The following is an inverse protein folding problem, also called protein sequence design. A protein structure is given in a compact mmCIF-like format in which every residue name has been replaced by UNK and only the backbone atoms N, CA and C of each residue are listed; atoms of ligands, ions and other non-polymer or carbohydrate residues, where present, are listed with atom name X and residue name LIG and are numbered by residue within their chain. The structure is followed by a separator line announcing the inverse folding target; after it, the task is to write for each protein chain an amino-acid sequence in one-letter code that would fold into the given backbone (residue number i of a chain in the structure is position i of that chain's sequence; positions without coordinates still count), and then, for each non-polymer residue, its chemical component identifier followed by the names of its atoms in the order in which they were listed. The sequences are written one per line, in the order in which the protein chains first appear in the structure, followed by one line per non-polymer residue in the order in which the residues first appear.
data_IF_663669886239
#
_entry.id   IF_663669886239
#
_cell.length_a   1.000
_cell.length_b   1.000
_cell.length_c   1.000
_cell.angle_alpha   90.00
_cell.angle_beta   90.00
_cell.angle_gamma   90.00
#
_symmetry.space_group_name_H-M   'P 1'
#
loop_
_entity.id
_entity.type
_entity.pdbx_description
1 polymer ?
#
# COMPACT_ATOMS: atom_id res chain seq x y z
N UNK A 1 27.91 -0.06 -22.42
CA UNK A 1 27.89 -1.00 -21.64
C UNK A 1 27.45 -0.55 -20.55
N UNK A 2 27.73 0.18 -19.44
CA UNK A 2 27.26 0.54 -18.57
C UNK A 2 26.07 1.55 -18.39
N UNK A 3 25.83 2.01 -19.36
CA UNK A 3 25.05 3.12 -19.37
C UNK A 3 23.54 2.26 -19.75
N UNK A 4 23.76 1.03 -20.53
CA UNK A 4 22.55 0.31 -21.00
C UNK A 4 22.33 -0.59 -19.83
N UNK A 5 23.01 -0.93 -19.14
CA UNK A 5 23.00 -1.93 -17.90
C UNK A 5 21.70 -1.05 -16.73
N UNK A 6 22.47 0.44 -16.71
CA UNK A 6 21.87 0.98 -16.24
C UNK A 6 20.26 1.49 -15.87
N UNK A 7 19.81 1.40 -17.12
CA UNK A 7 18.82 1.53 -18.08
C UNK A 7 17.76 0.27 -17.72
N UNK A 8 18.18 -0.69 -18.39
CA UNK A 8 18.07 -2.09 -17.98
C UNK A 8 17.80 -2.37 -16.67
N UNK A 9 18.49 -1.77 -15.62
CA UNK A 9 18.02 -2.10 -14.23
C UNK A 9 16.31 -1.90 -13.41
N UNK A 10 15.90 -0.72 -13.29
CA UNK A 10 14.92 -0.32 -12.69
C UNK A 10 13.66 -0.99 -13.81
N UNK A 11 14.00 -1.74 -14.83
CA UNK A 11 12.98 -2.47 -15.88
C UNK A 11 12.72 -3.42 -15.14
N UNK A 12 14.58 -4.40 -15.03
CA UNK A 12 13.91 -5.52 -14.28
C UNK A 12 13.48 -5.74 -12.89
N UNK A 13 13.53 -4.58 -12.40
CA UNK A 13 12.78 -4.15 -11.01
C UNK A 13 11.22 -4.10 -11.30
N UNK A 14 10.79 -3.38 -11.90
CA UNK A 14 9.31 -3.01 -12.00
C UNK A 14 8.57 -4.21 -12.75
N UNK A 15 9.36 -5.17 -13.73
CA UNK A 15 8.41 -5.88 -14.00
C UNK A 15 8.08 -7.62 -12.90
N UNK A 16 8.64 -7.77 -12.65
CA UNK A 16 8.12 -8.75 -11.22
C UNK A 16 6.95 -7.83 -10.36
N UNK A 17 7.21 -6.61 -10.16
CA UNK A 17 6.16 -6.33 -9.35
C UNK A 17 5.03 -5.90 -10.29
N UNK A 18 4.86 -5.52 -10.95
CA UNK A 18 3.65 -5.63 -12.15
C UNK A 18 3.33 -7.43 -11.85
N UNK A 19 4.20 -8.15 -12.41
CA UNK A 19 3.71 -9.38 -12.38
C UNK A 19 2.98 -10.01 -11.03
N UNK A 20 3.78 -9.81 -9.89
CA UNK A 20 2.96 -10.06 -8.67
C UNK A 20 1.64 -9.73 -8.58
N UNK A 21 1.72 -7.89 -9.17
CA UNK A 21 0.04 -7.48 -9.13
C UNK A 21 -0.83 -8.15 -9.51
N UNK A 22 -0.49 -8.84 -11.01
CA UNK A 22 -1.28 -9.68 -11.72
C UNK A 22 -1.67 -10.64 -11.37
N UNK A 23 -0.82 -11.82 -10.23
CA UNK A 23 -1.11 -12.60 -9.79
C UNK A 23 -2.00 -12.57 -8.19
N UNK A 24 -1.61 -11.12 -7.86
CA UNK A 24 -2.45 -11.03 -6.29
C UNK A 24 -3.64 -10.62 -6.95
N UNK A 25 -4.10 -10.29 -7.91
CA UNK A 25 -5.91 -10.63 -8.78
C UNK A 25 -6.41 -11.67 -8.46
N UNK A 26 -5.30 -12.36 -9.21
CA UNK A 26 -6.14 -14.37 -9.38
C UNK A 26 -6.60 -14.89 -7.58
N UNK A 27 -5.45 -14.35 -6.81
CA UNK A 27 -4.83 -15.10 -5.47
C UNK A 27 -6.29 -14.41 -4.61
N UNK A 28 -6.56 -13.44 -4.75
CA UNK A 28 -7.93 -12.02 -4.30
C UNK A 28 -8.74 -13.12 -5.12
N UNK A 29 -9.71 -13.28 -6.29
CA UNK A 29 -10.89 -14.06 -6.25
C UNK A 29 -11.01 -15.23 -6.46
N UNK A 30 -9.76 -16.29 -5.59
CA UNK A 30 -9.42 -17.28 -5.64
C UNK A 30 -9.68 -17.55 -3.92
N UNK A 31 -9.11 -16.34 -2.89
CA UNK A 31 -9.37 -17.20 -1.39
C UNK A 31 -10.71 -16.14 -1.47
N UNK A 32 -11.41 -15.31 -1.46
CA UNK A 32 -12.89 -14.72 -2.07
C UNK A 32 -13.37 -16.34 -2.04
N UNK A 33 -13.47 -16.74 -2.78
CA UNK A 33 -14.43 -17.97 -3.65
C UNK A 33 -14.39 -18.75 -2.57
N UNK A 34 -13.06 -19.47 -2.06
CA UNK A 34 -13.17 -20.82 -0.92
C UNK A 34 -13.66 -19.97 0.64
N UNK A 35 -13.70 -18.70 0.89
CA UNK A 35 -13.79 -18.18 1.82
C UNK A 35 -15.39 -17.70 2.00
N UNK A 36 -16.11 -17.68 0.55
CA UNK A 36 -17.22 -17.73 0.36
C UNK A 36 -18.25 -18.87 0.02
N UNK A 37 -17.42 -20.31 0.21
CA UNK A 37 -18.03 -21.42 0.17
C UNK A 37 -18.42 -21.57 -1.85
N UNK A 38 -17.51 -20.68 -2.55
CA UNK A 38 -17.26 -20.77 -4.06
C UNK A 38 -16.08 -21.50 -4.78
N UNK A 39 -16.06 -21.70 -5.74
CA UNK A 39 -14.34 -21.31 -6.38
C UNK A 39 -14.66 -20.08 -6.63
N UNK A 40 -13.18 -20.20 -6.90
CA UNK A 40 -12.60 -19.06 -8.05
C UNK A 40 -12.48 -19.42 -9.06
N UNK A 41 -11.84 -18.52 -10.09
CA UNK A 41 -11.78 -18.74 -11.49
C UNK A 41 -10.90 -20.40 -11.95
N UNK A 42 -11.15 -21.41 -12.46
CA UNK A 42 -10.62 -22.36 -12.41
C UNK A 42 -10.69 -22.77 -14.09
N UNK A 43 -11.37 -22.16 -15.11
CA UNK A 43 -11.38 -22.49 -16.37
C UNK A 43 -10.57 -22.09 -17.43
N UNK A 44 -9.79 -20.83 -17.24
CA UNK A 44 -8.96 -19.84 -17.85
C UNK A 44 -7.77 -20.29 -17.67
N UNK A 45 -7.43 -21.28 -18.53
CA UNK A 45 -6.12 -22.02 -18.10
C UNK A 45 -6.04 -23.22 -16.53
N UNK A 46 -5.38 -23.87 -16.68
CA UNK A 46 -4.62 -24.60 -15.50
C UNK A 46 -5.00 -23.93 -14.54
N UNK A 47 -6.02 -24.16 -13.32
CA UNK A 47 -6.06 -23.91 -11.92
C UNK A 47 -6.36 -21.95 -12.38
N UNK A 48 -7.10 -21.46 -13.38
CA UNK A 48 -7.06 -20.72 -13.64
C UNK A 48 -5.64 -19.39 -14.05
N UNK A 49 -4.59 -20.15 -14.30
CA UNK A 49 -3.00 -19.35 -13.95
C UNK A 49 -3.39 -18.34 -15.34
N UNK A 50 -3.82 -18.02 -16.09
CA UNK A 50 -3.90 -17.55 -17.61
C UNK A 50 -5.02 -16.18 -17.19
N UNK A 51 -5.63 -16.32 -16.53
CA UNK A 51 -6.92 -15.25 -15.67
C UNK A 51 -6.44 -13.94 -15.63
N UNK A 52 -5.07 -13.66 -15.21
CA UNK A 52 -5.15 -12.36 -15.45
C UNK A 52 -4.09 -11.68 -16.30
N UNK A 53 -3.86 -12.13 -17.15
CA UNK A 53 -3.20 -12.59 -18.60
C UNK A 53 -4.78 -11.91 -19.45
N UNK A 54 -5.61 -12.77 -19.29
CA UNK A 54 -7.39 -12.71 -20.32
C UNK A 54 -7.71 -11.00 -19.74
N UNK A 55 -7.93 -11.10 -18.38
CA UNK A 55 -8.24 -9.77 -17.70
C UNK A 55 -7.10 -8.60 -18.82
N UNK A 56 -6.06 -8.32 -18.36
CA UNK A 56 -5.23 -7.35 -18.95
C UNK A 56 -5.46 -7.19 -20.40
N UNK A 57 -5.05 -8.53 -21.41
CA UNK A 57 -5.84 -7.97 -22.46
C UNK A 57 -6.92 -7.74 -22.96
N UNK A 58 -8.17 -7.83 -21.90
CA UNK A 58 -9.17 -7.45 -22.54
C UNK A 58 -9.69 -6.41 -22.12
N UNK A 59 -9.08 -5.41 -20.86
CA UNK A 59 -8.37 -4.15 -20.83
C UNK A 59 -8.03 -2.92 -21.91
N UNK A 60 -6.99 -3.62 -22.41
CA UNK A 60 -6.08 -2.79 -22.83
C UNK A 60 -7.05 -2.98 -24.05
N UNK A 61 -7.77 -3.78 -24.66
CA UNK A 61 -8.45 -3.71 -26.42
C UNK A 61 -9.64 -2.80 -25.78
N UNK A 62 -9.90 -2.57 -24.85
CA UNK A 62 -11.76 -2.51 -24.42
C UNK A 62 -11.13 -0.78 -25.40
N UNK A 63 -12.32 0.18 -25.90
CA UNK A 63 -12.33 0.80 -26.37
C UNK A 63 -12.47 2.02 -24.95
N UNK A 64 -11.12 3.24 -25.24
CA UNK A 64 -10.77 4.13 -24.34
C UNK A 64 -11.78 5.10 -24.58
N UNK A 65 -12.99 5.19 -23.26
CA UNK A 65 -13.93 5.74 -23.32
C UNK A 65 -13.69 7.32 -22.42
N UNK A 66 -13.87 8.52 -23.19
CA UNK A 66 -13.67 9.82 -22.98
C UNK A 66 -14.56 10.78 -22.82
N UNK A 67 -15.23 11.40 -21.81
CA UNK A 67 -16.06 11.61 -21.23
C UNK A 67 -16.01 13.23 -22.26
N UNK A 68 -16.88 13.90 -22.78
CA UNK A 68 -16.84 15.61 -23.46
C UNK A 68 -16.47 16.50 -22.41
N UNK A 69 -17.41 15.95 -21.45
CA UNK A 69 -17.15 17.00 -20.12
C UNK A 69 -16.03 16.93 -19.19
N UNK A 70 -15.42 15.90 -19.61
CA UNK A 70 -13.60 15.84 -18.97
C UNK A 70 -12.55 16.70 -19.49
N UNK A 71 -11.83 17.31 -17.87
CA UNK A 71 -10.44 18.11 -18.35
C UNK A 71 -9.63 17.20 -19.51
N UNK A 72 -9.53 17.08 -20.00
CA UNK A 72 -9.00 15.82 -21.07
C UNK A 72 -7.20 15.65 -20.61
N UNK A 73 -6.63 16.83 -20.33
CA UNK A 73 -5.19 16.66 -19.98
C UNK A 73 -5.25 15.73 -18.65
N UNK A 74 -6.04 16.42 -17.31
CA UNK A 74 -6.20 15.72 -15.95
C UNK A 74 -6.49 14.51 -16.26
N UNK A 75 -7.71 14.11 -17.50
CA UNK A 75 -8.12 12.28 -17.10
C UNK A 75 -6.88 11.90 -17.69
N UNK A 76 -6.52 11.98 -18.67
CA UNK A 76 -4.83 11.22 -18.72
C UNK A 76 -3.76 11.35 -18.06
N UNK A 77 -3.65 12.31 -17.50
CA UNK A 77 -2.31 12.01 -16.65
C UNK A 77 -2.26 11.61 -15.04
N UNK A 78 -3.78 11.82 -14.73
CA UNK A 78 -3.94 11.39 -12.88
C UNK A 78 -3.88 9.65 -13.46
N UNK A 79 -3.87 8.75 -14.16
CA UNK A 79 -3.83 7.36 -13.82
C UNK A 79 -2.57 7.21 -14.06
N UNK A 80 -1.68 7.90 -15.02
CA UNK A 80 -0.24 7.62 -15.17
C UNK A 80 0.86 8.19 -13.97
N UNK A 81 0.37 9.32 -13.13
CA UNK A 81 1.06 9.84 -12.00
C UNK A 81 0.22 8.87 -11.04
N UNK A 82 -0.64 8.09 -10.77
CA UNK A 82 -0.98 7.42 -10.07
C UNK A 82 0.28 5.62 -9.58
N UNK A 83 -0.07 5.35 -10.68
CA UNK A 83 0.93 4.20 -11.43
C UNK A 83 2.32 4.59 -11.24
N UNK A 84 2.66 5.84 -11.77
CA UNK A 84 4.67 6.16 -11.56
C UNK A 84 4.60 6.63 -10.22
N UNK A 85 3.82 7.02 -9.41
CA UNK A 85 4.16 6.98 -7.41
C UNK A 85 3.99 5.64 -6.78
N UNK A 86 3.17 4.79 -7.60
CA UNK A 86 3.11 3.28 -7.09
C UNK A 86 4.51 2.63 -7.15
N UNK A 87 5.28 2.54 -8.19
CA UNK A 87 6.39 2.51 -8.36
C UNK A 87 7.28 2.88 -7.95
N UNK A 88 7.26 4.07 -7.78
CA UNK A 88 8.86 4.85 -6.82
C UNK A 88 8.73 4.50 -5.85
N UNK A 89 7.66 4.11 -4.98
CA UNK A 89 7.62 4.02 -3.87
C UNK A 89 8.19 2.55 -3.23
N UNK A 90 8.69 1.81 -4.12
CA UNK A 90 9.45 0.70 -4.18
C UNK A 90 10.94 0.97 -4.35
N UNK A 91 11.68 1.55 -4.50
CA UNK A 91 12.52 2.17 -5.02
C UNK A 91 14.01 1.80 -3.85
N UNK A 92 13.36 2.44 -2.46
CA UNK A 92 13.72 2.24 -1.10
C UNK A 92 13.72 1.01 -0.70
N UNK A 93 12.74 0.02 -0.96
CA UNK A 93 12.35 -1.44 -0.03
C UNK A 93 13.66 -2.22 -0.48
N UNK A 94 14.21 -2.11 1.06
CA UNK A 94 15.61 -3.29 1.02
C UNK A 94 14.83 -4.63 0.92
N UNK A 95 15.59 -5.48 -0.19
CA UNK A 95 15.47 -7.19 -0.88
C UNK A 95 16.14 -7.13 -1.53
N UNK A 96 17.49 -8.12 -0.77
CA UNK A 96 18.24 -7.60 0.42
C UNK A 96 18.72 -5.71 0.41
N UNK A 97 18.96 -5.32 -0.85
CA UNK A 97 19.92 -4.10 -0.86
C UNK A 97 18.42 -3.20 -1.65
N UNK A 98 18.43 -2.23 -1.25
CA UNK A 98 17.65 -1.49 -1.87
C UNK A 98 18.01 -0.81 -2.91
N UNK A 99 16.88 -0.34 -4.09
CA UNK A 99 17.54 -0.21 -5.31
C UNK A 99 17.85 1.25 -5.52
N UNK A 100 17.59 2.31 -4.63
CA UNK A 100 17.98 3.33 -4.43
C UNK A 100 18.64 3.28 -2.91
N UNK A 101 19.72 2.86 -2.30
CA UNK A 101 19.73 3.44 -0.98
C UNK A 101 19.89 4.77 -0.39
N UNK A 102 19.22 4.82 0.14
CA UNK A 102 18.38 6.44 0.78
C UNK A 102 18.97 6.50 2.63
N UNK A 103 19.17 7.65 2.70
CA UNK A 103 19.38 7.51 4.46
C UNK A 103 17.91 8.03 4.93
N UNK A 104 17.38 8.84 4.07
CA UNK A 104 15.61 8.97 4.52
C UNK A 104 15.22 8.40 4.37
N UNK A 105 14.93 6.99 3.90
CA UNK A 105 14.53 6.16 3.32
C UNK A 105 12.47 6.22 3.56
N UNK A 106 12.57 6.23 4.89
CA UNK A 106 11.15 6.65 5.41
C UNK A 106 10.37 7.28 5.72
N UNK A 107 11.10 8.76 5.34
CA UNK A 107 10.67 10.01 4.75
C UNK A 107 10.03 10.02 3.48
N UNK A 108 10.98 9.40 2.69
CA UNK A 108 10.63 9.66 1.26
C UNK A 108 9.55 8.62 0.82
N UNK A 109 9.18 7.65 1.69
CA UNK A 109 7.90 7.08 1.66
C UNK A 109 7.03 7.41 1.74
N UNK A 110 7.11 8.14 3.04
CA UNK A 110 5.92 9.27 3.29
C UNK A 110 5.34 10.07 2.42
N UNK A 111 6.38 10.92 2.26
CA UNK A 111 6.52 11.92 1.24
C UNK A 111 5.58 12.04 -0.05
N UNK A 112 6.34 10.27 -0.61
CA UNK A 112 5.27 9.83 -1.82
C UNK A 112 3.84 9.42 -1.52
N UNK A 113 3.70 8.94 -0.52
CA UNK A 113 2.25 8.40 -0.17
C UNK A 113 0.93 9.41 -0.56
N UNK A 114 1.98 10.31 0.44
CA UNK A 114 1.11 11.92 0.03
C UNK A 114 0.38 12.82 -1.03
N UNK A 115 1.67 12.33 -1.94
CA UNK A 115 1.62 12.50 -3.52
C UNK A 115 0.35 11.90 -4.26
N UNK A 116 -0.03 10.40 -3.48
CA UNK A 116 -0.60 9.49 -4.42
C UNK A 116 -2.06 10.45 -4.25
N UNK A 117 -2.53 11.19 -3.15
CA UNK A 117 -3.92 11.65 -2.76
C UNK A 117 -3.99 12.65 -3.94
N UNK A 118 -3.40 12.86 -4.82
CA UNK A 118 -3.25 14.46 -5.58
C UNK A 118 -4.14 13.36 -6.69
N UNK A 119 -3.17 11.68 -7.44
CA UNK A 119 -4.19 11.03 -8.67
C UNK A 119 -5.65 11.10 -8.45
N UNK A 120 -5.27 10.31 -6.76
CA UNK A 120 -7.36 10.24 -6.52
C UNK A 120 -8.35 11.36 -6.89
N UNK A 121 -7.51 12.98 -5.78
CA UNK A 121 -8.73 14.06 -6.01
C UNK A 121 -8.79 14.53 -7.69
N UNK A 122 -7.41 14.23 -8.44
CA UNK A 122 -7.09 14.81 -10.06
C UNK A 122 -8.29 14.14 -10.84
N UNK A 123 -8.06 12.70 -10.69
CA UNK A 123 -9.41 12.01 -11.40
C UNK A 123 -10.67 12.21 -11.03
N UNK A 124 -11.11 12.55 -9.55
CA UNK A 124 -12.36 12.94 -9.65
C UNK A 124 -12.92 14.30 -9.92
N UNK A 125 -11.86 15.28 -10.36
CA UNK A 125 -12.01 16.52 -11.00
C UNK A 125 -12.16 16.56 -11.99
N UNK A 126 -11.51 16.03 -13.06
CA UNK A 126 -11.17 15.74 -14.00
C UNK A 126 -12.40 14.87 -14.78
N UNK A 127 -13.20 14.04 -14.32
CA UNK A 127 -14.55 13.29 -14.51
C UNK A 127 -15.80 14.22 -14.78
N UNK A 128 -15.75 15.44 -14.19
CA UNK A 128 -16.59 16.07 -14.28
C UNK A 128 -18.15 15.59 -13.90
N UNK A 129 -18.24 13.95 -12.56
CA UNK A 129 -19.59 13.89 -12.17
C UNK A 129 -19.55 14.26 -11.14
N UNK A 130 -21.10 14.67 -10.63
CA UNK A 130 -20.78 15.21 -8.93
C UNK A 130 -20.67 14.12 -8.29
N UNK A 131 -20.58 12.69 -8.82
CA UNK A 131 -20.22 11.31 -7.81
C UNK A 131 -18.98 11.31 -7.89
N UNK A 132 -18.09 11.50 -9.17
CA UNK A 132 -16.88 10.72 -8.67
C UNK A 132 -16.43 12.25 -7.72
N UNK A 133 -16.56 13.24 -8.40
CA UNK A 133 -16.03 14.58 -7.59
C UNK A 133 -16.26 13.76 -5.46
N UNK A 134 -17.29 13.38 -5.28
CA UNK A 134 -17.89 13.11 -4.14
C UNK A 134 -16.81 12.17 -3.71
N UNK A 135 -16.61 10.96 -4.69
CA UNK A 135 -15.90 9.89 -3.92
C UNK A 135 -14.38 10.51 -3.73
N UNK A 136 -14.32 11.17 -4.57
CA UNK A 136 -12.90 11.52 -4.64
C UNK A 136 -12.35 12.30 -3.10
N UNK A 137 -13.35 13.64 -2.80
CA UNK A 137 -13.35 13.88 -1.65
C UNK A 137 -13.54 13.12 -0.34
N UNK A 138 -14.36 12.49 -0.29
CA UNK A 138 -14.30 11.06 0.66
C UNK A 138 -13.21 10.52 1.01
N UNK A 139 -12.33 10.20 -0.37
CA UNK A 139 -11.37 9.62 -0.52
C UNK A 139 -10.37 10.19 0.41
N UNK A 140 -9.69 11.75 -0.26
CA UNK A 140 -8.97 12.87 0.68
C UNK A 140 -8.87 12.22 1.73
N UNK A 141 -10.24 12.56 2.30
CA UNK A 141 -10.27 13.38 3.84
C UNK A 141 -10.21 11.79 4.59
N UNK A 142 -9.70 10.75 4.11
CA UNK A 142 -9.97 9.61 4.26
C UNK A 142 -8.18 9.37 4.64
N UNK A 143 -7.47 9.60 3.55
CA UNK A 143 -5.93 9.32 3.34
C UNK A 143 -5.31 10.58 4.35
N UNK A 144 -5.82 11.45 4.40
CA UNK A 144 -4.81 12.63 5.14
C UNK A 144 -5.22 12.03 6.46
N UNK A 145 -6.46 11.81 6.66
CA UNK A 145 -7.08 11.56 8.13
C UNK A 145 -5.79 10.37 8.93
N UNK A 146 -5.31 9.18 7.90
CA UNK A 146 -4.49 8.13 8.55
C UNK A 146 -2.92 8.31 8.10
N UNK A 147 -3.06 9.18 6.95
CA UNK A 147 -1.54 9.62 7.25
C UNK A 147 -1.02 10.06 8.43
N UNK A 148 -1.93 11.14 9.18
CA UNK A 148 -1.57 11.68 10.68
C UNK A 148 -1.43 10.69 11.29
N UNK A 149 -1.93 9.28 11.90
CA UNK A 149 -1.62 8.82 12.83
C UNK A 149 -0.50 7.73 11.88
N UNK A 150 -0.13 7.37 10.89
CA UNK A 150 0.78 6.19 10.47
C UNK A 150 2.32 7.15 10.51
N UNK A 151 2.34 8.32 9.98
CA UNK A 151 3.41 8.77 10.30
C UNK A 151 3.80 9.10 12.11
N UNK A 152 3.19 9.67 12.78
CA UNK A 152 3.16 9.25 14.44
C UNK A 152 3.39 7.60 14.74
N UNK A 153 2.73 6.87 13.94
CA UNK A 153 3.18 5.05 14.44
C UNK A 153 4.65 4.79 14.20
N UNK A 154 5.07 5.16 12.80
CA UNK A 154 6.50 5.22 11.99
C UNK A 154 7.45 6.48 13.00
N UNK A 155 7.15 7.11 13.80
CA UNK A 155 7.90 7.91 14.33
C UNK A 155 8.45 7.32 15.31
N UNK A 156 7.21 6.42 16.17
CA UNK A 156 7.11 5.33 17.63
C UNK A 156 8.62 4.65 16.99
N UNK A 157 8.78 3.57 16.05
CA UNK A 157 9.61 2.68 15.32
C UNK A 157 10.24 3.26 15.22
N UNK A 158 10.84 4.55 14.64
CA UNK A 158 12.16 4.89 14.73
C UNK A 158 12.92 5.44 15.57
N UNK A 159 12.14 5.42 16.62
CA UNK A 159 12.53 6.02 17.77
C UNK A 159 13.11 5.22 18.95
N UNK A 160 12.17 3.98 18.47
CA UNK A 160 13.61 2.40 19.08
C UNK A 160 14.64 2.20 18.06
N UNK A 161 14.57 2.68 16.56
CA UNK A 161 15.90 1.97 15.37
C UNK A 161 17.11 2.87 15.89
N UNK A 162 16.69 4.03 16.09
CA UNK A 162 17.48 5.31 15.74
C UNK A 162 18.40 5.66 14.13
N UNK A 163 17.36 5.50 13.25
CA UNK A 163 17.75 5.89 11.93
C UNK A 163 16.10 5.65 11.03
N UNK A 164 16.69 6.62 9.94
CA UNK A 164 15.59 6.79 9.48
C UNK A 164 15.67 5.75 8.00
N UNK A 165 16.64 4.68 7.78
CA UNK A 165 17.22 4.14 6.98
C UNK A 165 16.56 2.78 6.91
N UNK A 166 15.82 2.03 5.84
CA UNK A 166 14.99 1.06 6.47
C UNK A 166 15.87 -0.18 6.18
N UNK A 167 17.18 -0.02 6.02
CA UNK A 167 18.24 -1.23 5.99
C UNK A 167 18.71 -1.10 8.27
N UNK A 168 18.33 0.01 8.77
CA UNK A 168 18.58 -0.29 10.07
C UNK A 168 17.66 -0.97 10.80
N UNK A 169 16.49 -0.80 10.14
CA UNK A 169 15.21 -1.63 10.83
C UNK A 169 15.90 -3.21 10.52
N UNK A 170 16.36 -3.92 9.73
CA UNK A 170 17.03 -5.20 9.65
C UNK A 170 18.12 -5.15 10.92
N UNK A 171 19.03 -4.43 10.73
CA UNK A 171 19.89 -4.85 12.19
C UNK A 171 19.70 -4.62 13.57
N UNK A 172 18.47 -3.80 14.01
CA UNK A 172 17.68 -3.57 15.26
C UNK A 172 16.74 -4.96 15.23
N UNK A 173 16.48 -5.14 14.18
CA UNK A 173 15.52 -6.19 14.77
C UNK A 173 16.08 -7.63 14.56
N UNK A 174 17.85 -8.11 14.54
CA UNK A 174 18.48 -9.14 14.94
C UNK A 174 18.06 -10.09 15.64
N UNK A 175 17.46 -9.75 16.78
CA UNK A 175 18.24 -10.66 18.39
C UNK A 175 16.26 -10.86 18.40
N UNK A 176 14.84 -9.54 18.11
CA UNK A 176 14.01 -9.34 18.45
C UNK A 176 12.97 -9.02 17.67
N UNK A 177 11.86 -9.13 16.98
CA UNK A 177 11.10 -8.95 16.24
C UNK A 177 10.20 -7.44 17.09
N UNK A 178 10.64 -6.57 16.54
CA UNK A 178 9.66 -4.61 16.89
C UNK A 178 8.45 -4.81 17.01
N UNK A 179 7.73 -5.99 16.50
CA UNK A 179 6.64 -6.49 16.71
C UNK A 179 5.84 -6.74 18.64
N UNK A 180 6.89 -7.52 18.88
CA UNK A 180 6.59 -7.90 20.25
C UNK A 180 6.70 -6.61 21.12
N UNK A 181 7.96 -5.38 21.43
CA UNK A 181 7.80 -4.23 22.19
C UNK A 181 6.43 -3.34 21.66
N UNK A 182 6.05 -3.14 20.13
CA UNK A 182 5.21 -2.20 19.69
C UNK A 182 3.79 -2.92 19.18
N UNK A 183 3.37 -4.20 19.87
CA UNK A 183 2.16 -4.66 19.82
C UNK A 183 1.13 -3.88 19.42
N UNK A 184 1.23 -2.98 20.15
CA UNK A 184 -0.47 -1.87 19.87
C UNK A 184 -0.22 -1.12 18.72
N UNK A 185 1.06 -0.44 18.33
CA UNK A 185 1.18 -0.04 17.52
C UNK A 185 1.24 -0.64 16.03
N UNK A 186 1.55 -1.91 16.12
CA UNK A 186 1.96 -2.46 14.95
C UNK A 186 0.61 -3.32 14.56
N UNK A 187 -0.71 -3.21 15.26
CA UNK A 187 -2.20 -3.65 15.26
C UNK A 187 -2.98 -2.25 14.39
N UNK A 188 -2.55 -1.12 14.95
CA UNK A 188 -3.28 0.46 14.58
C UNK A 188 -2.48 0.58 13.27
N UNK A 189 -0.96 -0.05 13.13
CA UNK A 189 -0.12 0.36 12.05
C UNK A 189 -1.08 -0.22 10.51
N UNK A 190 -0.73 -1.71 11.16
CA UNK A 190 -1.69 -2.74 9.70
C UNK A 190 -3.09 -2.20 9.43
N UNK A 191 -4.15 -1.67 10.86
CA UNK A 191 -5.46 -1.33 10.36
C UNK A 191 -5.42 0.34 10.07
N UNK A 192 -4.04 1.11 9.64
CA UNK A 192 -4.08 2.18 8.93
C UNK A 192 -3.28 2.18 7.90
N UNK A 193 -2.55 1.32 7.22
CA UNK A 193 -2.24 0.61 6.13
C UNK A 193 -3.54 -0.13 5.09
N UNK A 194 -4.20 -0.90 5.80
CA UNK A 194 -5.32 -1.00 5.52
C UNK A 194 -6.21 0.06 4.83
N UNK A 195 -6.67 0.86 5.72
CA UNK A 195 -7.37 2.16 5.49
C UNK A 195 -6.38 3.24 3.83
N UNK A 196 -5.68 3.29 4.23
CA UNK A 196 -4.81 3.99 3.09
C UNK A 196 -4.44 3.60 2.06
N UNK A 197 -4.76 2.36 1.85
CA UNK A 197 -4.77 1.39 0.45
C UNK A 197 -6.73 0.96 -0.05
N UNK A 198 -7.58 2.31 0.82
CA UNK A 198 -8.82 1.99 0.27
C UNK A 198 -9.31 1.02 0.55
N UNK A 199 -8.76 -0.18 1.38
CA UNK A 199 -9.65 -1.62 1.37
C UNK A 199 -10.50 -1.86 2.23
N UNK A 200 -11.42 -2.71 2.10
CA UNK A 200 -12.68 -3.01 2.79
C UNK A 200 -12.14 -3.51 4.24
N UNK A 201 -12.19 -3.58 5.54
CA UNK A 201 -13.68 -2.44 5.64
C UNK A 201 -13.43 -0.83 5.79
N UNK A 202 -12.46 0.03 4.84
CA UNK A 202 -12.73 1.05 4.83
C UNK A 202 -12.49 1.22 3.32
N UNK A 203 -13.32 0.43 2.33
CA UNK A 203 -13.49 1.15 1.04
C UNK A 203 -14.81 1.79 0.99
N UNK A 204 -14.35 3.28 1.04
CA UNK A 204 -15.42 4.57 1.03
C UNK A 204 -15.28 5.18 -0.24
N UNK A 205 -14.11 4.64 -0.79
CA UNK A 205 -13.73 5.15 -2.22
C UNK A 205 -14.72 4.48 -2.97
N UNK A 206 -14.60 3.50 -3.41
CA UNK A 206 -15.22 2.60 -4.61
C UNK A 206 -16.56 2.18 -4.00
N UNK A 207 -16.80 2.74 -3.00
CA UNK A 207 -18.47 1.97 -2.37
C UNK A 207 -19.78 2.00 -3.49
N UNK A 208 -19.51 0.46 -3.73
CA UNK A 208 -20.48 0.40 -4.97
C UNK A 208 -22.05 1.02 -4.52
N UNK A 209 -22.09 -0.01 -3.31
CA UNK A 209 -23.46 0.42 -2.54
C UNK A 209 -24.22 2.08 -2.45
N UNK A 210 -22.95 2.94 -2.95
CA UNK A 210 -22.88 4.78 -2.16
C UNK A 210 -22.74 5.56 -3.51
N UNK A 211 -21.76 4.92 -4.37
CA UNK A 211 -21.06 5.49 -5.21
C UNK A 211 -21.08 4.80 -6.51
N UNK A 212 -21.53 4.05 -6.48
CA UNK A 212 -21.67 3.08 -8.21
C UNK A 212 -19.85 2.40 -8.15
N UNK A 213 -18.99 3.44 -8.29
CA UNK A 213 -17.28 2.98 -8.23
C UNK A 213 -16.77 3.94 -8.04
N UNK A 214 -17.14 5.13 -7.19
CA UNK A 214 -16.48 6.33 -7.05
C UNK A 214 -15.83 7.25 -8.08
N UNK A 215 -14.61 7.23 -7.40
CA UNK A 215 -13.45 8.35 -8.18
C UNK A 215 -13.33 7.97 -9.47
N UNK A 216 -13.35 6.72 -9.96
CA UNK A 216 -13.12 5.98 -11.25
C UNK A 216 -14.20 5.68 -11.82
N UNK A 217 -15.40 6.13 -11.61
CA UNK A 217 -16.69 5.69 -12.70
C UNK A 217 -16.64 5.86 -14.09
N UNK A 218 -15.86 7.16 -14.68
CA UNK A 218 -15.79 7.11 -15.53
C UNK A 218 -14.57 6.46 -16.13
N UNK A 219 -14.04 6.37 -15.85
CA UNK A 219 -12.67 5.51 -16.18
C UNK A 219 -12.75 4.27 -17.07
N UNK A 220 -12.69 4.18 -18.19
CA UNK A 220 -12.63 2.71 -19.18
C UNK A 220 -11.64 2.26 -19.41
N UNK A 221 -11.24 0.80 -20.05
CA UNK A 221 -10.11 0.22 -20.71
C UNK A 221 -8.90 0.44 -19.82
N UNK A 222 -7.77 0.84 -20.44
CA UNK A 222 -6.36 1.16 -20.23
C UNK A 222 -6.45 1.96 -18.99
N UNK A 223 -6.51 2.92 -19.35
CA UNK A 223 -6.56 4.48 -17.63
C UNK A 223 -7.66 3.28 -16.74
N UNK A 224 -8.52 2.84 -17.18
CA UNK A 224 -8.40 2.36 -15.12
C UNK A 224 -7.91 1.22 -14.65
N UNK A 225 -7.26 0.22 -15.81
CA UNK A 225 -6.45 -0.81 -15.74
C UNK A 225 -5.17 -0.01 -14.50
N UNK A 226 -4.75 1.06 -15.14
CA UNK A 226 -3.53 1.61 -14.36
C UNK A 226 -3.83 2.58 -13.22
N UNK A 227 -5.28 2.47 -12.56
CA UNK A 227 -5.51 2.45 -10.76
C UNK A 227 -5.36 1.36 -10.48
N UNK A 228 -6.11 0.45 -11.08
CA UNK A 228 -6.13 -0.98 -10.25
C UNK A 228 -4.38 -1.44 -10.11
N UNK A 229 -3.90 -1.19 -11.30
CA UNK A 229 -2.45 -1.72 -10.98
C UNK A 229 -1.59 -1.12 -10.04
N UNK A 230 -2.01 0.18 -9.63
CA UNK A 230 -1.61 1.03 -8.99
C UNK A 230 -2.28 0.90 -7.30
N UNK A 231 -3.15 0.59 -7.33
CA UNK A 231 -3.11 0.07 -5.93
C UNK A 231 -3.31 -0.86 -5.42
N UNK A 232 -3.24 -2.11 -6.25
CA UNK A 232 -2.67 -3.42 -5.65
C UNK A 232 -0.99 -3.55 -5.50
N UNK A 233 -0.24 -2.37 -6.46
CA UNK A 233 0.86 -1.94 -6.26
C UNK A 233 0.91 -1.62 -4.53
N UNK A 234 0.42 -0.49 -4.68
CA UNK A 234 0.11 0.19 -3.07
C UNK A 234 -0.12 -0.99 -1.72
N UNK A 235 -0.89 -1.78 -2.22
CA UNK A 235 -1.35 -3.02 -1.16
C UNK A 235 -0.33 -3.78 -1.39
N UNK A 236 0.74 -4.45 -2.16
CA UNK A 236 2.02 -4.97 -1.99
C UNK A 236 2.99 -4.14 -1.04
N UNK A 237 3.19 -3.25 -1.25
CA UNK A 237 4.36 -2.63 -1.03
C UNK A 237 3.97 -1.89 0.80
N UNK A 238 2.74 -1.80 0.51
CA UNK A 238 2.46 -1.19 2.30
C UNK A 238 2.83 -2.71 3.16
N UNK A 239 2.36 -4.14 2.54
CA UNK A 239 2.99 -4.83 3.19
C UNK A 239 4.30 -5.13 3.86
N UNK A 240 4.97 -4.79 2.59
CA UNK A 240 6.13 -5.10 2.49
C UNK A 240 7.03 -4.12 3.79
N UNK A 241 6.23 -2.81 3.55
CA UNK A 241 7.14 -1.93 4.50
C UNK A 241 6.62 -2.65 5.54
N UNK A 242 5.33 -3.05 6.11
CA UNK A 242 5.29 -3.85 7.58
C UNK A 242 5.73 -4.83 7.71
N UNK A 243 6.44 -5.72 6.93
CA UNK A 243 7.44 -6.68 7.38
C UNK A 243 8.30 -6.20 7.37
N UNK A 244 9.30 -5.25 7.48
CA UNK A 244 10.15 -4.43 6.89
C UNK A 244 10.31 -3.91 8.86
N UNK A 245 9.26 -3.26 9.13
CA UNK A 245 8.94 -2.19 9.97
C UNK A 245 8.97 -2.98 11.17
N UNK A 246 8.70 -4.88 11.31
CA UNK A 246 7.71 -5.19 12.79
C UNK A 246 8.45 -6.20 12.91
N UNK A 247 8.51 -7.14 11.39
CA UNK A 247 8.84 -8.70 11.23
C UNK A 247 10.21 -8.96 10.85
N UNK A 248 11.21 -8.41 10.52
CA UNK A 248 11.97 -8.06 9.53
C UNK A 248 13.18 -9.01 10.35
N UNK A 249 12.95 -10.62 9.97
CA UNK A 249 14.37 -10.94 10.49
C UNK A 249 15.26 -12.29 9.56
N UNK A 250 16.20 -12.55 9.38
CA UNK A 250 16.99 -13.36 8.76
C UNK A 250 18.16 -13.43 9.08
N UNK A 251 18.91 -14.39 9.80
CA UNK A 251 20.04 -14.39 10.72
C UNK A 251 20.99 -15.15 9.86
N UNK A 252 20.45 -15.22 8.36
CA UNK A 252 22.28 -16.33 8.25
C UNK A 252 22.44 -15.85 6.97
N UNK A 253 22.04 -15.02 6.03
CA UNK A 253 23.11 -14.46 4.86
C UNK A 253 22.08 -13.39 4.65
N UNK A 254 22.87 -12.39 4.28
CA UNK A 254 22.51 -11.38 3.62
C UNK A 254 21.50 -11.33 2.05
N UNK A 255 22.19 -12.42 1.43
CA UNK A 255 21.46 -13.05 -0.41
C UNK A 255 20.36 -13.45 0.22
N UNK A 256 20.26 -14.47 0.97
CA UNK A 256 18.91 -15.30 1.62
C UNK A 256 18.32 -14.48 2.31
N UNK A 257 17.83 -13.29 2.44
CA UNK A 257 17.06 -12.34 3.19
C UNK A 257 16.01 -12.15 2.55
N UNK A 258 15.94 -11.87 1.16
CA UNK A 258 14.27 -11.73 0.18
C UNK A 258 13.16 -12.97 0.18
N UNK A 259 13.49 -14.32 0.19
CA UNK A 259 12.80 -15.23 -0.14
C UNK A 259 12.06 -15.20 1.88
N UNK A 260 12.51 -14.79 2.86
CA UNK A 260 11.82 -15.45 4.28
C UNK A 260 10.91 -13.71 4.18
N UNK A 261 11.93 -12.57 3.89
CA UNK A 261 10.93 -11.56 3.81
C UNK A 261 9.20 -11.38 2.89
N UNK A 262 9.56 -11.68 1.74
CA UNK A 262 8.68 -11.81 0.90
C UNK A 262 7.88 -13.08 1.23
N UNK A 263 7.90 -13.69 1.88
CA UNK A 263 7.28 -15.41 2.27
C UNK A 263 6.51 -14.20 3.61
N UNK A 264 7.08 -13.49 4.16
CA UNK A 264 5.91 -13.16 5.48
C UNK A 264 4.93 -11.74 4.74
N UNK A 265 5.21 -11.00 3.77
CA UNK A 265 4.85 -10.16 2.92
C UNK A 265 3.29 -10.48 2.73
N UNK A 266 3.73 -11.69 1.68
CA UNK A 266 2.58 -12.56 1.51
C UNK A 266 1.51 -13.21 2.48
N UNK A 267 2.34 -13.79 3.45
CA UNK A 267 1.43 -13.42 4.71
C UNK A 267 0.09 -12.93 4.98
N UNK A 268 1.13 -11.51 5.21
CA UNK A 268 0.22 -10.12 5.77
C UNK A 268 -0.63 -10.15 4.24
N UNK A 269 -0.13 -9.95 3.15
CA UNK A 269 -1.44 -9.65 2.03
C UNK A 269 -2.18 -11.03 1.99
N UNK A 270 -2.32 -11.99 1.93
CA UNK A 270 -3.46 -13.11 2.56
C UNK A 270 -4.39 -12.76 3.46
N UNK A 271 -3.74 -12.04 4.48
CA UNK A 271 -4.19 -11.48 6.01
C UNK A 271 -4.82 -10.06 5.36
N UNK A 272 -4.53 -9.04 4.22
CA UNK A 272 -5.64 -8.16 3.79
C UNK A 272 -6.70 -8.68 2.97
N UNK A 273 -6.58 -9.85 2.51
CA UNK A 273 -7.38 -10.55 1.79
C UNK A 273 -8.84 -11.33 2.96
N UNK A 274 -8.30 -11.66 3.83
CA UNK A 274 -9.27 -12.60 4.94
C UNK A 274 -10.00 -11.39 5.22
N UNK A 275 -9.29 -10.07 6.03
CA UNK A 275 -9.66 -9.30 6.40
C UNK A 275 -11.18 -8.65 5.56
N UNK A 276 -10.78 -8.87 4.28
CA UNK A 276 -11.96 -7.94 3.36
C UNK A 276 -13.13 -8.71 3.42
N UNK A 277 -12.67 -10.21 3.48
CA UNK A 277 -13.82 -11.43 3.26
C UNK A 277 -14.58 -11.58 4.67
N UNK A 278 -14.24 -11.31 5.82
CA UNK A 278 -14.74 -11.26 6.74
C UNK A 278 -15.91 -9.77 7.47
N UNK A 279 -15.21 -8.83 7.51
CA UNK A 279 -15.71 -7.39 7.85
C UNK A 279 -16.79 -6.60 6.94
N UNK A 280 -17.83 -6.31 7.61
CA UNK A 280 -18.40 -5.28 6.88
C UNK A 280 -17.82 -3.96 6.90
N UNK A 281 -18.31 -3.24 5.85
CA UNK A 281 -18.18 -1.99 5.57
C UNK A 281 -18.15 -0.96 6.78
N UNK A 282 -17.17 0.14 7.20
CA UNK A 282 -17.69 1.24 7.72
C UNK A 282 -18.29 2.50 7.05
N UNK A 283 -18.75 2.81 8.14
CA UNK A 283 -19.56 4.22 7.92
C UNK A 283 -18.14 4.94 7.43
N UNK A 284 -18.23 6.28 6.64
CA UNK A 284 -17.49 7.67 6.71
C UNK A 284 -17.51 8.09 8.17
N UNK A 285 -18.22 8.65 8.78
CA UNK A 285 -18.37 8.58 10.14
C UNK A 285 -17.83 8.09 11.03
N UNK A 286 -17.66 6.74 11.16
CA UNK A 286 -17.32 5.76 12.21
C UNK A 286 -15.63 5.87 11.82
N UNK A 287 -15.24 5.82 10.62
CA UNK A 287 -14.05 5.93 10.29
C UNK A 287 -13.53 7.17 10.80
N UNK A 288 -14.17 8.30 10.37
CA UNK A 288 -13.23 9.43 10.95
C UNK A 288 -13.30 9.52 12.64
N UNK A 289 -14.33 8.87 13.06
CA UNK A 289 -14.08 8.77 15.06
C UNK A 289 -12.45 7.65 15.40
N UNK A 290 -12.71 6.90 14.49
CA UNK A 290 -11.95 5.76 14.82
C UNK A 290 -10.33 6.15 14.94
N UNK A 291 -10.03 7.21 13.50
CA UNK A 291 -8.98 7.47 13.72
C UNK A 291 -8.66 9.01 14.91
N UNK A 292 -9.58 9.96 14.75
CA UNK A 292 -9.12 11.02 15.64
C UNK A 292 -9.72 10.91 16.90
N UNK A 293 -10.57 9.93 17.22
CA UNK A 293 -10.64 10.49 18.88
C UNK A 293 -10.67 8.81 19.22
N UNK A 294 -10.11 7.82 18.50
CA UNK A 294 -9.41 6.40 19.31
C UNK A 294 -7.85 6.15 18.79
N UNK A 295 -7.26 6.19 17.74
CA UNK A 295 -6.34 6.54 17.37
C UNK A 295 -5.04 7.47 17.65
N UNK A 296 -5.35 8.73 17.38
CA UNK A 296 -4.82 9.71 17.94
C UNK A 296 -4.13 9.86 19.42
N UNK A 297 -5.38 9.91 20.06
CA UNK A 297 -4.93 10.08 21.83
C UNK A 297 -3.87 8.90 21.76
N UNK A 298 -4.49 7.31 21.50
CA UNK A 298 -3.12 6.85 21.83
C UNK A 298 -1.80 6.41 21.29
N UNK A 299 -1.55 7.12 19.95
CA UNK A 299 -0.30 7.14 19.42
C UNK A 299 0.50 8.42 19.85
N UNK A 300 -0.63 9.81 20.23
CA UNK A 300 0.15 10.58 20.98
C UNK A 300 0.95 10.38 22.58
N UNK A 301 0.01 9.31 23.67
CA UNK A 301 0.08 9.05 24.78
C UNK A 301 1.39 7.93 24.46
N UNK A 302 2.03 7.06 23.40
CA UNK A 302 2.61 6.06 22.96
C UNK A 302 4.23 6.95 22.32
N UNK A 303 3.70 7.83 21.91
CA UNK A 303 4.66 8.72 21.36
C UNK A 303 5.81 9.54 22.48
N UNK A 304 4.84 10.21 23.16
CA UNK A 304 5.28 10.48 24.41
C UNK A 304 5.70 9.78 25.43
N UNK A 305 5.45 8.44 25.67
CA UNK A 305 5.96 7.09 26.41
C UNK A 305 7.72 7.05 25.63
N UNK A 306 7.49 6.91 24.44
CA UNK A 306 8.94 6.20 23.34
C UNK A 306 10.30 7.01 23.44
N UNK A 307 9.52 8.12 23.50
CA UNK A 307 10.53 9.62 23.83
C UNK A 307 11.00 9.47 25.01
N UNK A 308 10.19 9.62 25.97
CA UNK A 308 11.01 9.42 27.61
C UNK A 308 11.84 8.35 27.77
N UNK A 309 11.22 6.72 27.46
CA UNK A 309 11.49 5.65 27.65
C UNK A 309 13.14 5.38 27.33
N UNK A 310 13.75 5.78 26.11
CA UNK A 310 15.12 5.43 26.01
C UNK A 310 16.31 6.31 27.10
N UNK A 311 15.51 7.35 27.72
CA UNK A 311 16.39 8.74 28.69
C UNK A 311 16.09 8.05 29.57
N UNK A 312 15.37 7.37 30.06
CA UNK A 312 15.03 7.10 31.79
C UNK A 312 15.30 5.95 31.67
N UNK A 313 15.87 5.01 31.22
CA UNK A 313 16.40 3.61 31.38
C UNK A 313 17.90 3.16 30.73
N UNK A 314 18.34 4.68 30.27
CA UNK A 314 20.01 5.01 29.30
C UNK A 314 19.87 3.84 28.60
N UNK A 315 18.67 3.45 27.65
CA UNK A 315 18.86 2.48 26.24
C UNK A 315 18.57 3.38 25.24
N UNK A 316 19.53 4.23 24.86
CA UNK A 316 19.20 5.25 23.56
C UNK A 316 19.92 4.09 22.19
N UNK A 317 19.39 3.75 21.22
CA UNK A 317 19.70 3.05 19.97
C UNK A 317 21.01 3.75 19.06
N UNK A 318 21.76 3.10 18.88
CA UNK A 318 22.98 4.10 18.21
C UNK A 318 22.12 4.81 17.01
N UNK A 319 23.13 6.07 16.46
CA UNK A 319 22.47 6.83 15.67
C UNK A 319 23.05 5.69 13.97
N UNK A 320 22.30 5.75 13.47
CA UNK A 320 22.82 4.74 12.19
C UNK A 320 23.14 6.12 10.92
#
# INVERSE_FOLDING_TARGET
MDKMILMLLPILYIAPVLLAVAFLTLIERKILGYMQHRKGPNIVGPWGLLQPIADGVKLFIKEPIRPSSSSQLLFLLMPTMALTLAMIMWAPLPMPTAHSNMNLSIIFILAVSSLTVYAILGSGWASNSKYALIGALRAVAQTISYEVTLALIILCSILLVGGFSLQSFFSTQHFTWLLLPLWPMAAMWYTSTLAETNRAPFDLTEGESELVSGFNVEYAGGPFALFFLAEYANILMMNTLSTIAFIASSILLISLTTMPLMFKATILSLLFLWIRASYPRFRYDQLMHLVWKNFLPITLVVTIWQITHPTTSLFSPPLA
#
